data_IF_155103657043
#
_entry.id   IF_155103657043
#
_cell.length_a   1.000
_cell.length_b   1.000
_cell.length_c   1.000
_cell.angle_alpha   90.00
_cell.angle_beta   90.00
_cell.angle_gamma   90.00
#
_symmetry.space_group_name_H-M   'P 1'
#
loop_
_entity.id
_entity.type
_entity.pdbx_description
1 polymer ?
#
# COMPACT_ATOMS: atom_id res chain seq x y z
N UNK A 1 2.32 -0.63 6.06
CA UNK A 1 3.34 -0.55 5.35
C UNK A 1 2.67 -0.76 3.90
N UNK A 2 2.84 0.27 2.64
CA UNK A 2 2.15 -0.19 1.66
C UNK A 2 2.87 -0.05 0.56
N UNK A 3 3.29 -1.49 -0.13
CA UNK A 3 4.33 -1.41 -1.35
C UNK A 3 3.52 -1.59 -2.79
N UNK A 4 4.47 -1.43 -3.89
CA UNK A 4 3.68 -1.77 -5.66
C UNK A 4 4.05 -2.93 -5.20
N UNK A 5 3.36 -3.92 -5.90
CA UNK A 5 3.70 -5.64 -5.97
C UNK A 5 5.05 -5.53 -6.79
N UNK A 6 4.71 -4.99 -7.90
CA UNK A 6 6.01 -4.57 -8.67
C UNK A 6 7.73 -4.02 -8.16
N UNK A 7 7.34 -3.11 -7.19
CA UNK A 7 8.63 -2.34 -6.60
C UNK A 7 8.81 -2.85 -5.43
N UNK A 8 7.97 -4.30 -4.23
CA UNK A 8 8.64 -4.72 -3.49
C UNK A 8 9.66 -6.32 -4.02
N UNK A 9 9.05 -6.77 -5.79
CA UNK A 9 9.91 -7.86 -6.06
C UNK A 9 11.18 -7.03 -6.23
N UNK A 10 11.13 -5.68 -6.90
CA UNK A 10 12.57 -4.63 -7.35
C UNK A 10 13.42 -4.24 -6.70
N UNK A 11 13.16 -4.61 -4.84
CA UNK A 11 13.87 -4.05 -4.04
C UNK A 11 14.89 -4.61 -3.42
N UNK A 12 16.65 -4.02 -3.47
CA UNK A 12 17.63 -4.70 -2.83
C UNK A 12 17.35 -5.53 -1.51
N UNK A 13 18.06 -6.33 -1.70
CA UNK A 13 18.37 -7.18 -0.05
C UNK A 13 18.69 -6.39 0.98
N UNK A 14 19.09 -5.20 0.88
CA UNK A 14 19.35 -4.76 2.09
C UNK A 14 17.59 -4.14 2.77
N UNK A 15 16.77 -4.15 1.55
CA UNK A 15 15.85 -3.29 1.96
C UNK A 15 15.26 -4.59 3.10
N UNK A 16 14.96 -5.87 2.72
CA UNK A 16 14.52 -7.40 3.50
C UNK A 16 15.46 -7.26 4.51
N UNK A 17 16.67 -7.04 4.70
CA UNK A 17 17.57 -7.22 5.41
C UNK A 17 17.13 -6.51 6.98
N UNK A 18 16.43 -4.68 6.17
CA UNK A 18 16.13 -3.85 7.68
C UNK A 18 14.37 -4.46 7.83
N UNK A 19 13.85 -5.51 7.05
CA UNK A 19 12.80 -5.85 7.91
C UNK A 19 12.98 -6.84 8.51
N UNK A 20 14.14 -7.68 8.86
CA UNK A 20 14.03 -8.55 9.55
C UNK A 20 14.93 -7.70 10.87
N UNK A 21 15.81 -6.75 10.34
CA UNK A 21 16.34 -6.13 12.05
C UNK A 21 14.87 -5.31 12.40
N UNK A 22 13.88 -5.27 11.70
CA UNK A 22 12.70 -4.63 12.53
C UNK A 22 11.99 -5.58 13.41
N UNK A 23 11.69 -6.58 12.43
CA UNK A 23 11.46 -7.59 13.41
C UNK A 23 12.15 -8.17 14.71
N UNK A 24 13.31 -8.53 14.49
CA UNK A 24 14.00 -8.99 15.43
C UNK A 24 14.48 -7.65 16.71
N UNK A 25 14.06 -6.92 16.34
CA UNK A 25 13.79 -5.28 17.33
C UNK A 25 12.16 -5.61 17.95
N UNK A 26 11.71 -6.10 17.68
CA UNK A 26 10.14 -6.26 18.17
C UNK A 26 8.86 -5.51 17.65
N UNK A 27 9.55 -4.58 16.09
CA UNK A 27 8.84 -3.87 15.23
C UNK A 27 8.27 -5.03 14.23
N UNK A 28 7.12 -5.34 14.53
CA UNK A 28 6.72 -5.84 12.97
C UNK A 28 5.51 -5.39 12.03
N UNK A 29 6.36 -5.07 11.17
CA UNK A 29 5.63 -4.43 9.92
C UNK A 29 4.40 -5.11 9.33
N UNK A 30 3.11 -4.50 9.26
CA UNK A 30 2.40 -4.88 8.23
C UNK A 30 2.41 -4.67 7.23
N UNK A 31 2.49 -5.47 5.69
CA UNK A 31 2.89 -5.86 4.48
C UNK A 31 1.29 -5.59 3.77
N UNK A 32 0.84 -4.28 3.03
CA UNK A 32 -0.28 -4.51 1.97
C UNK A 32 0.10 -4.13 0.52
N UNK A 33 0.22 -5.30 -0.35
CA UNK A 33 0.86 -5.26 -1.49
C UNK A 33 0.08 -4.90 -2.79
N UNK A 34 0.18 -4.40 -4.25
CA UNK A 34 -0.23 -4.11 -5.40
C UNK A 34 0.05 -5.18 -6.63
N UNK A 35 -0.11 -5.09 -7.70
CA UNK A 35 0.30 -5.74 -8.61
C UNK A 35 0.18 -5.55 -9.88
N UNK A 36 -0.27 -4.42 -10.31
CA UNK A 36 -1.37 -3.71 -11.45
C UNK A 36 -0.44 -4.04 -12.56
N UNK A 37 1.12 -4.19 -13.41
CA UNK A 37 1.82 -4.41 -13.67
C UNK A 37 1.58 -6.10 -14.02
N UNK A 38 1.43 -6.60 -13.16
CA UNK A 38 1.80 -8.35 -13.05
C UNK A 38 -0.02 -9.22 -13.67
N UNK A 39 -0.97 -8.08 -12.91
CA UNK A 39 -2.17 -8.41 -13.37
C UNK A 39 -2.61 -8.02 -14.92
N UNK A 40 -1.77 -7.18 -15.68
CA UNK A 40 -2.18 -6.70 -16.82
C UNK A 40 -1.15 -7.69 -17.88
N UNK A 41 -0.37 -8.44 -17.28
CA UNK A 41 0.77 -9.06 -18.26
C UNK A 41 -0.04 -10.37 -18.33
N UNK A 42 -0.63 -10.71 -17.04
CA UNK A 42 -1.08 -12.07 -16.92
C UNK A 42 -3.16 -12.22 -18.09
N UNK A 43 -3.14 -10.98 -17.89
CA UNK A 43 -4.90 -10.73 -19.05
C UNK A 43 -4.15 -11.09 -20.23
N UNK A 44 -3.41 -10.10 -20.66
CA UNK A 44 -2.33 -10.48 -21.99
C UNK A 44 -2.36 -11.49 -22.38
N UNK A 45 -1.59 -12.35 -21.68
CA UNK A 45 -1.61 -13.71 -22.00
C UNK A 45 -2.70 -14.69 -22.20
N UNK A 46 -3.65 -14.69 -21.59
CA UNK A 46 -5.02 -15.40 -21.71
C UNK A 46 -5.62 -14.34 -22.85
N UNK A 47 -6.36 -13.62 -23.18
CA UNK A 47 -6.60 -12.42 -24.20
C UNK A 47 -7.43 -12.16 -23.56
N UNK A 48 -7.21 -11.78 -22.20
CA UNK A 48 -8.53 -11.29 -21.41
C UNK A 48 -8.27 -9.58 -22.00
N UNK A 49 -9.68 -8.99 -22.15
CA UNK A 49 -9.69 -7.94 -22.15
C UNK A 49 -10.06 -6.98 -21.04
N UNK A 50 -9.23 -6.12 -20.41
CA UNK A 50 -9.70 -5.30 -19.54
C UNK A 50 -9.78 -3.50 -19.99
N UNK A 51 -10.08 -2.52 -18.89
CA UNK A 51 -9.68 -1.36 -19.13
C UNK A 51 -9.66 -0.68 -17.68
N UNK A 52 -9.30 1.05 -17.42
CA UNK A 52 -9.52 1.49 -16.34
C UNK A 52 -10.19 2.88 -16.16
N UNK A 53 -10.67 3.32 -15.33
CA UNK A 53 -11.74 4.22 -15.13
C UNK A 53 -11.22 5.11 -13.59
N UNK A 54 -10.67 6.40 -13.79
CA UNK A 54 -10.45 6.36 -12.64
C UNK A 54 -8.76 6.56 -12.02
N UNK A 55 -8.22 5.49 -12.73
CA UNK A 55 -7.40 4.33 -12.07
C UNK A 55 -7.65 3.12 -11.44
N UNK A 56 -9.27 3.03 -11.61
CA UNK A 56 -9.42 1.49 -10.75
C UNK A 56 -9.45 0.79 -12.07
N UNK A 57 -9.00 -0.63 -11.91
CA UNK A 57 -9.44 -1.50 -13.05
C UNK A 57 -10.90 -1.93 -13.49
N UNK A 58 -11.17 -2.38 -14.38
CA UNK A 58 -12.65 -2.35 -14.94
C UNK A 58 -12.53 -4.01 -14.63
N UNK A 59 -13.17 -4.59 -13.76
CA UNK A 59 -12.76 -5.92 -13.53
C UNK A 59 -14.41 -6.94 -13.48
N UNK A 60 -14.48 -7.84 -14.68
CA UNK A 60 -16.26 -8.69 -14.85
C UNK A 60 -14.96 -10.28 -13.76
N UNK A 61 -15.80 -10.75 -13.95
CA UNK A 61 -15.80 -12.17 -13.46
C UNK A 61 -14.80 -12.96 -13.95
N UNK A 62 -14.05 -12.86 -14.97
CA UNK A 62 -12.58 -13.12 -15.76
C UNK A 62 -11.46 -12.58 -15.46
N UNK A 63 -11.84 -11.39 -15.30
CA UNK A 63 -10.45 -10.02 -14.64
C UNK A 63 -10.48 -10.43 -13.29
N UNK A 64 -11.87 -10.41 -12.10
CA UNK A 64 -11.36 -10.78 -11.06
C UNK A 64 -10.92 -12.21 -10.64
N UNK A 65 -10.76 -13.32 -11.50
CA UNK A 65 -10.36 -14.45 -11.26
C UNK A 65 -8.84 -14.31 -11.58
N UNK A 66 -8.43 -13.60 -12.63
CA UNK A 66 -7.16 -13.05 -12.94
C UNK A 66 -6.07 -12.15 -12.12
N UNK A 67 -7.22 -11.36 -10.99
CA UNK A 67 -6.52 -10.72 -10.61
C UNK A 67 -6.38 -11.41 -8.89
N UNK A 68 -7.31 -12.10 -8.51
CA UNK A 68 -7.12 -13.23 -7.04
C UNK A 68 -5.93 -13.94 -7.40
N UNK A 69 -5.86 -14.62 -9.07
CA UNK A 69 -4.35 -15.49 -8.87
C UNK A 69 -2.96 -14.95 -8.66
N UNK A 70 -3.38 -13.79 -9.15
CA UNK A 70 -2.14 -12.57 -9.30
C UNK A 70 -1.39 -12.67 -7.78
N UNK A 71 -2.45 -11.11 -7.54
CA UNK A 71 -2.28 -10.81 -6.32
C UNK A 71 -1.83 -12.01 -5.04
N UNK A 72 -3.28 -13.08 -4.66
CA UNK A 72 -2.95 -13.72 -3.47
C UNK A 72 -2.27 -14.98 -4.16
N UNK A 73 -1.61 -15.29 -5.18
CA UNK A 73 -1.25 -16.25 -5.40
C UNK A 73 0.60 -15.93 -5.97
N UNK A 74 0.25 -15.48 -6.77
CA UNK A 74 1.67 -14.95 -7.70
C UNK A 74 2.59 -14.08 -6.41
N UNK A 75 2.01 -12.57 -6.17
CA UNK A 75 3.07 -11.65 -5.95
C UNK A 75 2.77 -11.70 -4.35
N UNK A 76 1.78 -12.10 -3.79
CA UNK A 76 2.00 -12.50 -2.44
C UNK A 76 3.22 -13.09 -2.06
N UNK A 77 3.54 -14.49 -2.40
CA UNK A 77 4.03 -15.11 -2.48
C UNK A 77 5.84 -15.08 -2.54
N UNK A 78 5.38 -14.63 -3.96
CA UNK A 78 7.19 -14.36 -4.08
C UNK A 78 7.83 -12.88 -2.97
N UNK A 79 6.96 -11.92 -2.31
CA UNK A 79 7.44 -10.92 -1.14
C UNK A 79 7.75 -11.92 -0.19
N UNK A 80 6.30 -12.79 0.40
CA UNK A 80 6.87 -13.70 1.38
C UNK A 80 8.02 -15.11 1.35
N UNK A 81 8.51 -15.44 0.19
CA UNK A 81 9.93 -15.85 -0.45
C UNK A 81 10.72 -15.08 -0.04
N UNK A 82 10.68 -13.55 -0.54
CA UNK A 82 12.06 -12.54 -0.23
C UNK A 82 12.15 -12.18 1.45
N UNK A 83 11.12 -12.10 1.70
CA UNK A 83 11.18 -11.73 3.10
C UNK A 83 12.46 -13.03 3.88
N UNK A 84 11.40 -14.43 3.46
CA UNK A 84 12.27 -15.51 4.62
C UNK A 84 13.74 -15.96 3.40
N UNK A 85 13.91 -15.80 2.50
CA UNK A 85 15.18 -15.69 2.03
C UNK A 85 16.29 -14.62 3.07
N UNK A 86 15.87 -13.59 3.08
CA UNK A 86 16.57 -12.93 4.44
C UNK A 86 16.87 -12.86 5.61
N UNK A 87 15.90 -14.34 6.47
CA UNK A 87 15.99 -14.55 7.53
C UNK A 87 14.79 -14.09 8.09
N UNK A 88 13.72 -13.78 7.88
CA UNK A 88 12.37 -12.89 8.34
C UNK A 88 11.42 -13.25 8.18
N UNK A 89 10.35 -14.02 9.04
CA UNK A 89 9.36 -14.77 9.31
C UNK A 89 8.29 -13.66 8.39
N UNK A 90 7.72 -14.57 7.55
CA UNK A 90 6.26 -14.03 6.78
C UNK A 90 5.20 -14.64 6.38
N UNK A 91 4.23 -14.50 6.75
CA UNK A 91 3.08 -15.22 6.59
C UNK A 91 1.97 -14.25 5.44
N UNK A 92 1.53 -14.84 3.82
CA UNK A 92 0.78 -14.22 3.44
C UNK A 92 -0.72 -14.41 3.48
N UNK A 93 -1.19 -13.35 3.47
CA UNK A 93 -3.20 -13.27 3.53
C UNK A 93 -3.41 -12.63 1.78
N UNK A 94 -4.78 -13.08 1.98
CA UNK A 94 -5.57 -11.92 0.57
C UNK A 94 -6.89 -11.82 2.48
N UNK A 95 -7.36 -10.22 1.56
CA UNK A 95 -8.41 -10.39 2.62
C UNK A 95 -10.14 -11.18 2.55
N UNK A 96 -9.76 -12.40 1.99
CA UNK A 96 -10.89 -13.33 1.65
C UNK A 96 -10.57 -14.59 2.97
N UNK A 97 -9.04 -14.23 3.52
CA UNK A 97 -8.61 -15.31 4.79
C UNK A 97 -9.42 -15.15 6.11
N UNK A 98 -10.30 -15.31 6.39
CA UNK A 98 -11.16 -15.19 7.54
C UNK A 98 -11.78 -14.19 7.65
N UNK A 99 -12.33 -13.68 6.43
CA UNK A 99 -12.99 -12.47 6.38
C UNK A 99 -11.90 -10.92 6.54
N UNK A 100 -10.66 -11.16 6.44
CA UNK A 100 -10.20 -9.95 7.04
C UNK A 100 -10.57 -9.05 6.28
N UNK A 101 -10.75 -8.40 5.17
CA UNK A 101 -11.25 -7.58 4.32
C UNK A 101 -12.65 -7.56 3.67
N UNK A 102 -13.17 -6.67 4.79
CA UNK A 102 -14.87 -6.73 4.22
C UNK A 102 -15.09 -5.81 3.38
N UNK A 103 -15.85 -6.00 2.18
CA UNK A 103 -16.06 -4.92 1.38
C UNK A 103 -17.49 -5.18 0.44
N UNK A 104 -17.78 -4.19 0.24
CA UNK A 104 -18.91 -3.78 -0.62
C UNK A 104 -18.54 -2.85 -2.02
N UNK A 105 -19.42 -3.20 -3.30
CA UNK A 105 -19.20 -2.22 -4.62
C UNK A 105 -19.03 -1.10 -4.31
N UNK A 106 -17.95 -0.09 -5.23
CA UNK A 106 -18.22 0.80 -5.27
C UNK A 106 -19.40 1.99 -5.93
N UNK A 107 -19.01 3.01 -6.07
CA UNK A 107 -20.68 3.51 -5.73
C UNK A 107 -20.72 3.49 -7.42
N UNK A 108 -19.77 3.52 -8.57
CA UNK A 108 -19.82 3.43 -9.39
C UNK A 108 -19.77 1.75 -10.16
N UNK A 109 -20.26 1.01 -9.62
CA UNK A 109 -19.48 -0.55 -9.73
C UNK A 109 -20.87 -1.09 -10.77
N UNK A 110 -21.90 -0.15 -11.34
CA UNK A 110 -22.24 -0.73 -12.77
C UNK A 110 -21.46 -0.25 -14.07
N UNK A 111 -20.60 0.49 -13.96
CA UNK A 111 -19.63 0.65 -14.73
C UNK A 111 -18.05 -0.12 -14.98
N UNK A 112 -17.56 -0.26 -13.47
CA UNK A 112 -16.13 -1.22 -13.39
C UNK A 112 -16.62 -2.27 -13.04
N UNK A 113 -17.96 -3.00 -12.58
CA UNK A 113 -17.80 -4.37 -11.90
C UNK A 113 -17.46 -4.53 -10.77
N UNK A 114 -16.73 -6.02 -10.37
CA UNK A 114 -16.42 -6.53 -9.15
C UNK A 114 -15.22 -5.69 -8.33
N UNK A 115 -15.47 -3.93 -8.54
CA UNK A 115 -14.33 -3.47 -7.69
C UNK A 115 -15.15 -2.78 -6.45
N UNK A 116 -14.48 -2.91 -4.78
CA UNK A 116 -15.01 -2.47 -3.72
C UNK A 116 -13.82 -1.51 -3.33
N UNK A 117 -15.15 -1.25 -2.44
CA UNK A 117 -14.81 0.13 -1.05
C UNK A 117 -14.84 -1.08 0.61
N UNK A 118 -13.53 -0.76 1.03
CA UNK A 118 -13.63 -1.41 2.19
C UNK A 118 -14.65 -0.85 3.34
N UNK A 119 -15.43 -2.02 3.59
CA UNK A 119 -16.23 -1.76 5.00
C UNK A 119 -16.02 -2.04 6.43
N UNK A 120 -14.65 -2.91 6.68
CA UNK A 120 -14.14 -2.63 7.72
C UNK A 120 -13.20 -3.87 7.60
N UNK A 121 -12.55 -3.71 8.69
CA UNK A 121 -11.06 -5.14 8.72
C UNK A 121 -10.85 -5.66 10.08
N UNK A 122 -10.76 -6.96 9.75
CA UNK A 122 -10.93 -7.75 11.60
C UNK A 122 -9.47 -8.08 11.87
N UNK A 123 -8.73 -7.07 12.36
CA UNK A 123 -7.69 -6.50 12.82
C UNK A 123 -6.85 -7.47 13.54
N UNK A 124 -7.66 -8.57 14.12
CA UNK A 124 -7.63 -9.46 14.65
C UNK A 124 -6.86 -10.79 14.31
N UNK A 125 -7.02 -11.22 12.98
CA UNK A 125 -6.28 -11.77 12.48
C UNK A 125 -4.40 -11.25 12.12
N UNK A 126 -5.23 -10.65 11.99
CA UNK A 126 -3.48 -9.34 11.57
C UNK A 126 -2.68 -9.88 12.94
N UNK A 127 -3.18 -8.93 14.35
CA UNK A 127 -2.37 -9.22 15.70
C UNK A 127 -2.10 -10.44 15.83
N UNK A 128 -3.02 -11.52 15.72
CA UNK A 128 -2.75 -12.93 15.72
C UNK A 128 -1.43 -13.48 15.08
N UNK A 129 -1.56 -13.01 13.52
CA UNK A 129 -0.31 -13.47 13.14
C UNK A 129 0.87 -12.74 13.29
N UNK A 130 0.57 -11.20 13.96
CA UNK A 130 2.01 -10.45 14.30
C UNK A 130 2.47 -11.45 15.88
N UNK A 131 1.52 -11.61 16.62
CA UNK A 131 1.64 -12.20 17.91
C UNK A 131 2.43 -13.70 17.71
N UNK A 132 2.29 -14.25 16.64
CA UNK A 132 3.69 -15.18 16.44
C UNK A 132 4.66 -15.03 15.80
N UNK A 133 4.36 -14.09 15.56
CA UNK A 133 6.28 -13.23 14.89
C UNK A 133 6.43 -12.88 13.91
N UNK A 134 5.11 -13.14 13.18
CA UNK A 134 5.14 -13.37 11.75
C UNK A 134 5.18 -11.72 11.04
N UNK A 135 5.54 -11.38 10.04
CA UNK A 135 5.20 -10.07 8.93
C UNK A 135 4.10 -10.50 8.61
N UNK A 136 2.68 -9.96 8.43
CA UNK A 136 1.74 -10.32 7.76
C UNK A 136 1.85 -9.39 6.21
N UNK A 137 1.72 -10.69 5.40
CA UNK A 137 1.89 -9.51 4.12
C UNK A 137 -0.09 -10.02 3.23
N UNK A 138 -0.32 -9.31 3.09
CA UNK A 138 -1.99 -8.73 2.72
C UNK A 138 -1.93 -8.38 1.33
N UNK A 139 -2.53 -9.02 0.05
CA UNK A 139 -3.51 -9.00 -0.85
C UNK A 139 -4.31 -8.63 -0.76
N UNK A 140 -4.42 -7.38 -1.95
CA UNK A 140 -5.90 -6.43 -1.48
C UNK A 140 -6.93 -7.16 -2.32
N UNK A 141 -7.82 -8.26 -1.84
CA UNK A 141 -8.54 -8.72 -2.42
C UNK A 141 -9.95 -8.63 -1.20
N UNK A 142 -11.03 -7.80 -1.28
CA UNK A 142 -11.80 -7.89 -0.16
C UNK A 142 -13.29 -8.80 -0.49
N UNK A 143 -14.38 -9.28 0.30
CA UNK A 143 -15.09 -10.24 0.51
C UNK A 143 -16.36 -9.54 0.94
N UNK A 144 -17.35 -9.91 0.36
CA UNK A 144 -19.09 -9.82 1.20
C UNK A 144 -19.55 -10.57 2.27
N UNK A 145 -20.74 -10.23 2.67
CA UNK A 145 -21.48 -11.48 3.43
C UNK A 145 -21.58 -12.78 2.91
N UNK A 146 -22.04 -12.25 1.40
CA UNK A 146 -22.33 -13.67 0.73
C UNK A 146 -21.00 -14.44 -0.09
N UNK A 147 -19.84 -13.62 0.46
CA UNK A 147 -18.93 -14.41 -0.73
C UNK A 147 -18.29 -14.21 -1.51
N UNK A 148 -19.31 -12.79 -2.24
CA UNK A 148 -18.37 -12.02 -3.65
C UNK A 148 -17.27 -11.60 -3.36
N UNK A 149 -16.08 -11.64 -4.06
CA UNK A 149 -14.71 -11.06 -3.90
C UNK A 149 -14.87 -9.66 -4.97
N UNK A 150 -14.29 -9.11 -4.54
CA UNK A 150 -14.11 -7.65 -4.95
C UNK A 150 -12.52 -7.55 -5.02
N UNK A 151 -12.11 -6.58 -6.14
CA UNK A 151 -10.63 -6.55 -6.24
C UNK A 151 -10.99 -4.92 -5.84
N UNK A 152 -9.33 -4.72 -4.69
CA UNK A 152 -9.62 -3.14 -4.10
C UNK A 152 -8.52 -2.69 -4.59
N UNK A 153 -8.73 -1.45 -4.27
CA UNK A 153 -7.06 -0.36 -4.91
C UNK A 153 -6.31 -0.47 -3.86
N UNK A 154 -5.25 -1.33 -4.10
CA UNK A 154 -3.93 -1.31 -2.93
C UNK A 154 -3.57 -0.34 -1.74
N UNK A 155 -3.44 1.01 -2.28
CA UNK A 155 -3.79 2.11 -1.19
C UNK A 155 -4.74 2.20 -0.44
N UNK A 156 -5.62 2.05 -0.89
CA UNK A 156 -7.48 1.72 -0.21
C UNK A 156 -7.03 1.36 0.76
N UNK A 157 -6.56 -0.55 0.46
CA UNK A 157 -7.01 -1.27 1.56
C UNK A 157 -5.90 -0.96 2.52
N UNK A 158 -4.63 -0.47 2.27
CA UNK A 158 -3.23 -0.41 3.20
C UNK A 158 -3.81 0.45 3.91
N UNK A 159 -4.50 2.21 3.68
CA UNK A 159 -4.85 2.53 4.82
C UNK A 159 -6.11 2.35 5.14
N UNK A 160 -7.46 1.76 4.89
CA UNK A 160 -7.64 0.69 5.52
C UNK A 160 -7.87 -0.06 6.63
N UNK A 161 -6.73 -1.14 6.21
CA UNK A 161 -5.71 -1.95 7.32
C UNK A 161 -4.82 -1.30 8.50
N UNK A 162 -4.59 0.01 8.01
CA UNK A 162 -3.48 0.93 9.18
C UNK A 162 -4.76 1.59 9.76
N UNK A 163 -5.92 2.55 9.59
CA UNK A 163 -6.67 2.86 10.29
C UNK A 163 -7.51 1.59 11.78
N UNK A 164 -8.00 0.73 10.89
CA UNK A 164 -8.49 -0.45 11.83
C UNK A 164 -7.46 -0.92 12.73
N UNK A 165 -5.75 -0.82 12.37
CA UNK A 165 -5.02 -1.48 13.18
C UNK A 165 -4.87 -0.31 14.25
N UNK A 166 -4.84 1.30 13.94
CA UNK A 166 -4.74 1.92 15.11
C UNK A 166 -3.52 2.50 14.86
N UNK A 167 -2.72 2.48 13.95
CA UNK A 167 -1.12 2.63 13.81
C UNK A 167 -0.97 4.40 13.95
N UNK A 168 0.31 4.94 14.38
CA UNK A 168 0.19 6.23 14.54
C UNK A 168 0.86 6.56 12.86
N UNK A 169 1.81 5.73 12.23
CA UNK A 169 2.07 5.82 11.15
C UNK A 169 2.17 4.95 10.01
N UNK A 170 1.81 5.30 8.61
CA UNK A 170 1.94 4.40 7.39
C UNK A 170 2.88 4.78 6.62
N UNK A 171 3.96 3.67 6.34
CA UNK A 171 4.97 4.32 5.17
C UNK A 171 4.61 3.44 4.00
N UNK A 172 4.70 4.16 3.24
CA UNK A 172 4.59 4.27 1.74
C UNK A 172 5.78 4.04 0.88
N UNK A 173 5.72 2.74 0.69
CA UNK A 173 7.05 2.21 -0.18
C UNK A 173 7.06 2.89 -1.84
N UNK A 174 7.72 3.68 -2.77
CA UNK A 174 8.08 3.68 -3.94
C UNK A 174 9.13 3.84 -4.48
N UNK A 175 9.34 3.94 -5.66
CA UNK A 175 10.32 4.05 -6.81
C UNK A 175 10.86 5.31 -6.62
N UNK A 176 10.36 6.88 -6.03
CA UNK A 176 10.76 7.94 -5.92
C UNK A 176 10.94 8.46 -4.52
N UNK A 177 12.09 9.37 -4.27
CA UNK A 177 12.69 9.79 -2.87
C UNK A 177 11.43 10.39 -2.05
N UNK A 178 10.25 10.99 -2.40
CA UNK A 178 9.38 11.73 -1.60
C UNK A 178 8.33 12.30 -2.58
N UNK A 179 7.57 13.52 -2.35
CA UNK A 179 6.82 14.45 -2.69
C UNK A 179 8.30 15.62 -3.10
N UNK A 180 8.56 16.19 -4.47
CA UNK A 180 9.30 16.85 -4.90
C UNK A 180 8.55 18.59 -4.85
N UNK A 181 9.60 19.42 -4.63
CA UNK A 181 9.12 21.14 -4.72
C UNK A 181 10.20 21.22 -5.67
N UNK A 182 9.79 22.31 -6.81
CA UNK A 182 11.08 23.24 -7.18
C UNK A 182 11.42 24.48 -6.16
N UNK A 183 12.54 24.60 -6.19
CA UNK A 183 13.39 25.71 -5.16
C UNK A 183 14.33 26.00 -5.72
N UNK A 184 14.47 27.37 -6.45
CA UNK A 184 15.77 28.27 -7.13
C UNK A 184 15.89 27.25 -8.03
N UNK A 185 15.05 26.99 -8.75
CA UNK A 185 15.16 26.19 -10.19
C UNK A 185 15.63 24.73 -10.18
N UNK A 186 15.61 24.16 -8.92
CA UNK A 186 15.72 22.64 -8.50
C UNK A 186 14.80 21.88 -7.65
N UNK A 187 14.91 20.33 -7.66
CA UNK A 187 14.07 19.91 -7.15
C UNK A 187 14.39 19.50 -6.26
N UNK A 188 13.52 19.64 -5.05
CA UNK A 188 14.03 19.07 -3.30
C UNK A 188 13.14 18.13 -3.23
N UNK A 189 13.62 16.99 -1.94
CA UNK A 189 12.21 16.58 -1.27
C UNK A 189 11.77 17.22 -0.23
N UNK A 190 10.51 17.21 -0.10
CA UNK A 190 9.99 18.12 0.97
C UNK A 190 9.67 16.95 2.11
N UNK A 191 10.36 17.71 3.51
CA UNK A 191 10.91 16.39 4.80
C UNK A 191 9.41 16.61 5.19
N UNK A 192 8.39 17.65 5.30
CA UNK A 192 7.28 17.30 5.60
C UNK A 192 6.54 18.24 4.72
N UNK A 193 4.93 17.91 4.73
CA UNK A 193 3.81 18.69 3.94
C UNK A 193 2.66 19.02 4.78
N UNK A 194 1.51 19.13 4.77
CA UNK A 194 0.47 19.12 4.99
C UNK A 194 -0.84 18.43 4.03
N UNK A 195 -1.81 18.26 4.38
CA UNK A 195 -3.25 17.95 3.59
C UNK A 195 -3.10 19.31 2.94
N UNK A 196 -3.20 20.52 3.40
CA UNK A 196 -3.49 21.72 2.69
C UNK A 196 -2.43 22.14 1.87
N UNK A 197 -1.13 21.92 1.80
CA UNK A 197 -0.63 21.92 0.75
C UNK A 197 -0.53 20.89 -0.04
N UNK A 198 -0.64 20.11 0.06
CA UNK A 198 -0.56 18.67 -1.36
C UNK A 198 -1.66 19.21 -1.99
N UNK A 199 -3.14 20.10 -1.53
CA UNK A 199 -4.31 20.37 -2.25
C UNK A 199 -3.37 21.33 -3.29
N UNK A 200 -2.88 22.60 -2.49
CA UNK A 200 -1.99 23.35 -3.30
C UNK A 200 -1.43 22.72 -4.52
N UNK A 201 -0.56 22.37 -4.24
CA UNK A 201 0.62 21.76 -4.74
C UNK A 201 -0.18 20.71 -6.26
N UNK A 202 -1.38 20.02 -5.81
CA UNK A 202 -2.16 19.49 -6.67
C UNK A 202 -3.22 20.59 -7.73
N UNK A 203 -3.25 22.03 -7.44
CA UNK A 203 -4.13 22.48 -8.32
C UNK A 203 -2.90 23.26 -8.68
N UNK A 204 -1.70 23.66 -8.13
CA UNK A 204 -0.63 24.34 -9.15
C UNK A 204 -0.21 23.50 -10.13
N UNK A 205 -0.24 22.34 -10.06
CA UNK A 205 0.59 21.36 -11.35
C UNK A 205 2.01 21.12 -10.67
N UNK A 206 2.26 21.29 -9.66
CA UNK A 206 3.56 20.58 -8.61
C UNK A 206 3.60 19.01 -8.52
N UNK A 207 2.16 18.63 -8.05
CA UNK A 207 2.31 17.04 -8.50
C UNK A 207 1.08 17.05 -9.17
N UNK A 208 1.78 16.48 -10.02
CA UNK A 208 0.96 15.38 -11.61
C UNK A 208 0.97 13.97 -11.35
N UNK A 209 0.38 13.24 -12.69
CA UNK A 209 0.73 11.99 -12.88
C UNK A 209 0.18 10.99 -11.66
N UNK A 210 1.06 9.91 -11.69
CA UNK A 210 1.09 9.06 -10.90
C UNK A 210 1.16 9.46 -9.05
N UNK A 211 1.51 10.27 -9.49
CA UNK A 211 1.62 11.16 -7.47
C UNK A 211 0.46 11.67 -7.14
N UNK A 212 -0.60 12.11 -7.91
CA UNK A 212 -2.12 12.26 -7.32
C UNK A 212 -2.57 11.16 -7.09
N UNK A 213 -2.50 10.10 -6.95
CA UNK A 213 -3.48 9.21 -6.54
C UNK A 213 -2.68 8.20 -5.17
N UNK A 214 -1.46 8.65 -4.98
CA UNK A 214 -0.35 8.37 -3.74
C UNK A 214 -0.74 9.37 -2.93
N UNK A 215 -0.69 10.63 -2.55
CA UNK A 215 -0.96 11.48 -1.90
C UNK A 215 -2.56 11.57 -1.50
N UNK A 216 -3.24 11.18 -2.75
CA UNK A 216 -4.65 11.52 -2.62
C UNK A 216 -5.01 10.37 -1.42
N UNK A 217 -4.36 9.06 -1.67
CA UNK A 217 -4.91 7.92 -0.63
C UNK A 217 -3.73 8.22 0.77
N UNK A 218 -2.77 9.38 0.71
CA UNK A 218 -1.91 9.15 2.01
C UNK A 218 -3.10 10.05 2.74
N UNK A 219 -3.90 11.11 1.57
CA UNK A 219 -4.79 12.02 2.95
C UNK A 219 -5.87 11.13 3.20
N UNK A 220 -6.54 10.61 2.60
CA UNK A 220 -7.53 9.49 3.40
C UNK A 220 -7.07 8.56 3.89
N UNK A 221 -5.71 8.53 4.42
CA UNK A 221 -4.95 7.14 5.62
C UNK A 221 -5.21 8.29 6.45
N UNK A 222 -4.72 9.47 6.88
CA UNK A 222 -4.25 10.91 7.57
C UNK A 222 -6.46 11.39 8.30
N UNK A 223 -7.17 11.13 7.36
CA UNK A 223 -8.60 12.13 7.91
C UNK A 223 -9.07 10.26 8.45
N UNK A 224 -8.41 9.67 8.81
CA UNK A 224 -8.57 8.30 9.86
C UNK A 224 -8.13 8.05 10.44
N UNK A 225 -7.43 7.18 11.13
CA UNK A 225 -6.91 6.83 12.46
C UNK A 225 -5.09 6.92 12.47
N UNK A 226 -4.96 7.30 11.07
CA UNK A 226 -3.29 7.27 10.95
C UNK A 226 -3.02 8.87 11.55
N UNK A 227 -2.19 8.95 12.25
CA UNK A 227 -1.41 9.97 12.14
C UNK A 227 -0.68 11.13 11.28
N UNK A 228 0.08 9.95 10.59
CA UNK A 228 0.87 10.52 9.65
C UNK A 228 1.12 9.28 8.24
N UNK A 229 1.47 9.64 7.28
CA UNK A 229 2.08 8.91 6.13
C UNK A 229 3.01 9.52 5.45
N UNK A 230 4.60 8.43 5.61
CA UNK A 230 5.36 8.91 5.56
C UNK A 230 5.62 8.28 3.81
N UNK A 231 6.34 8.82 2.72
CA UNK A 231 6.47 8.91 1.71
C UNK A 231 8.10 8.16 1.07
N UNK A 232 8.73 7.28 1.09
CA UNK A 232 9.97 6.94 0.60
C UNK A 232 10.58 5.89 -0.56
N UNK A 233 11.27 6.24 -0.70
CA UNK A 233 12.21 5.40 -1.77
C UNK A 233 12.44 4.06 -1.38
N UNK A 234 11.90 2.93 -1.41
CA UNK A 234 12.87 1.95 -1.17
C UNK A 234 14.03 1.62 -1.38
N UNK A 235 14.52 1.85 -2.37
CA UNK A 235 16.02 1.93 -2.83
C UNK A 235 17.40 2.40 -1.74
N UNK A 236 16.58 3.39 -0.71
CA UNK A 236 17.74 4.36 -0.44
C UNK A 236 17.92 3.18 1.05
N UNK A 237 18.95 2.79 1.68
CA UNK A 237 19.52 1.98 2.62
C UNK A 237 18.90 2.11 3.72
N UNK A 238 18.81 1.80 4.55
CA UNK A 238 18.39 2.59 5.83
C UNK A 238 17.02 3.13 6.10
N UNK A 239 15.97 3.03 4.84
CA UNK A 239 15.01 3.49 4.86
C UNK A 239 14.14 3.93 5.73
N UNK A 240 13.64 1.89 5.98
CA UNK A 240 12.89 1.69 7.26
C UNK A 240 12.97 2.20 8.07
N UNK A 241 14.20 1.55 8.71
CA UNK A 241 14.91 1.43 10.51
C UNK A 241 14.44 3.13 10.50
N UNK A 242 15.33 4.34 9.43
CA UNK A 242 14.81 5.62 9.60
C UNK A 242 13.24 6.56 10.02
N UNK A 243 12.77 5.85 8.63
CA UNK A 243 11.25 5.96 8.91
C UNK A 243 10.55 5.30 10.06
N UNK A 244 10.90 4.40 10.69
CA UNK A 244 10.08 3.75 11.81
C UNK A 244 11.00 4.41 13.33
N UNK A 245 12.61 4.91 13.15
CA UNK A 245 13.40 5.41 14.37
C UNK A 245 13.61 6.31 14.60
N UNK A 246 13.99 7.13 13.29
CA UNK A 246 14.88 8.65 13.31
C UNK A 246 13.86 9.44 12.53
N UNK A 247 12.99 9.68 11.44
CA UNK A 247 12.93 10.61 10.69
C UNK A 247 13.85 10.89 9.89
N UNK A 248 13.30 12.26 9.08
CA UNK A 248 14.29 12.56 8.22
C UNK A 248 14.14 11.76 7.02
N UNK A 249 13.67 11.03 6.54
CA UNK A 249 13.70 10.10 5.55
C UNK A 249 12.53 10.44 4.46
N UNK A 250 12.68 10.51 3.18
CA UNK A 250 11.45 11.11 1.77
C UNK A 250 10.46 12.66 2.36
N UNK A 251 9.28 12.02 2.39
CA UNK A 251 8.41 13.12 2.68
C UNK A 251 7.60 12.49 3.64
N UNK A 252 7.06 13.29 4.92
CA UNK A 252 6.26 12.99 5.71
C UNK A 252 4.64 13.72 5.85
N UNK A 253 3.83 13.39 5.67
CA UNK A 253 2.10 13.78 5.07
C UNK A 253 1.74 13.99 6.12
N UNK A 254 1.35 15.12 7.10
CA UNK A 254 0.29 15.00 8.16
C UNK A 254 -0.65 16.38 8.16
N UNK A 255 -1.60 16.09 8.92
CA UNK A 255 -2.91 17.10 9.02
C UNK A 255 -2.81 18.32 9.20
N UNK A 256 -1.66 19.04 10.31
CA UNK A 256 -2.03 20.13 10.30
C UNK A 256 -0.35 20.19 10.41
N UNK A 257 0.55 21.64 10.38
CA UNK A 257 1.69 22.09 10.61
C UNK A 257 1.86 22.36 11.92
N UNK A 258 1.10 22.13 12.86
CA UNK A 258 1.57 22.46 14.40
C UNK A 258 2.33 20.80 14.77
N UNK A 259 3.54 21.36 15.49
CA UNK A 259 4.63 20.67 15.70
C UNK A 259 5.86 20.89 14.99
N UNK A 260 6.21 22.01 13.87
CA UNK A 260 7.76 21.98 13.36
C UNK A 260 8.31 22.88 14.69
N UNK A 261 9.04 21.66 15.26
CA UNK A 261 9.76 21.69 16.36
C UNK A 261 11.32 21.63 15.79
#
# INVERSE_FOLDING_TARGET
>A
MKCGGSTLAALPNSFFDELRELQLSGVLPVIVHGGGPAISETLGKLGIKTGFVNGLRITNDAVLDVVEMVLAGRINKEIVRKIQINGAKALGLSGVDGKLIQAQPVANADEIGFVGDVTDVNAAIIEGVMAMGYIPVIAPIGIDDQGQRYNINADTAAGAVASHLGVERMIVVTDVPGILKTVDDRKQVLPVVSVAEIEEMIASGEIYGGMIPKVRAAIQCIQGRVREVVIVSGEEPGVLTRAVREGGVGTRIVQTNEGRV
#
